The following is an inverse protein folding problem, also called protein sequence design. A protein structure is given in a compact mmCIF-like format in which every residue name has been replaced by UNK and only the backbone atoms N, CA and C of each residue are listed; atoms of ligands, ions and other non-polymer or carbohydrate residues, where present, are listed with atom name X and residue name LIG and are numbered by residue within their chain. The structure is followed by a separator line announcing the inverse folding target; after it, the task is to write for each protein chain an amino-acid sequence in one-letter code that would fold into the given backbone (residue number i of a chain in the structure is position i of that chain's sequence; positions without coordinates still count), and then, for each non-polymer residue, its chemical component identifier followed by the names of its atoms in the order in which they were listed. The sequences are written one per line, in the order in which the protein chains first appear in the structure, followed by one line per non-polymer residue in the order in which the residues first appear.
data_IF_008362977933
#
_entry.id   IF_008362977933
#
_cell.length_a   1.000
_cell.length_b   1.000
_cell.length_c   1.000
_cell.angle_alpha   90.00
_cell.angle_beta   90.00
_cell.angle_gamma   90.00
#
_symmetry.space_group_name_H-M   'P 1'
#
loop_
_entity.id
_entity.type
_entity.pdbx_description
1 polymer ?
#
# COMPACT_ATOMS: atom_id res chain seq x y z
N UNK A 1 -23.62 -27.26 40.60
CA UNK A 1 -22.63 -25.87 40.50
C UNK A 1 -21.71 -25.93 39.68
N UNK A 2 -22.24 -25.53 38.28
CA UNK A 2 -21.52 -24.89 36.81
C UNK A 2 -22.24 -23.64 36.40
N UNK A 3 -21.86 -22.65 36.55
CA UNK A 3 -22.41 -21.90 35.78
C UNK A 3 -21.96 -20.29 35.78
N UNK A 4 -20.66 -20.42 36.21
CA UNK A 4 -19.97 -19.03 36.17
C UNK A 4 -18.25 -19.43 35.33
N UNK A 5 -18.56 -20.88 34.46
CA UNK A 5 -17.27 -21.36 33.60
C UNK A 5 -17.64 -20.73 32.25
N UNK A 6 -19.14 -20.14 31.70
CA UNK A 6 -19.44 -20.03 30.07
C UNK A 6 -19.98 -18.95 30.00
N UNK A 7 -20.04 -17.57 30.84
CA UNK A 7 -19.70 -16.40 30.56
C UNK A 7 -18.29 -15.31 30.41
N UNK A 8 -17.55 -16.20 31.30
CA UNK A 8 -16.15 -15.35 30.96
C UNK A 8 -15.55 -16.04 29.19
N UNK A 9 -15.66 -17.22 28.92
CA UNK A 9 -15.70 -18.30 27.80
C UNK A 9 -16.60 -16.91 26.62
N UNK A 10 -17.65 -16.81 26.99
CA UNK A 10 -18.03 -16.32 25.64
C UNK A 10 -18.05 -14.77 25.35
N UNK A 11 -17.44 -14.38 26.86
CA UNK A 11 -16.90 -12.85 26.49
C UNK A 11 -15.35 -12.58 26.10
N UNK A 12 -14.80 -13.88 26.13
CA UNK A 12 -13.32 -13.95 25.56
C UNK A 12 -13.72 -13.82 23.80
N UNK A 13 -14.55 -14.86 23.81
CA UNK A 13 -14.42 -15.22 22.04
C UNK A 13 -14.86 -14.29 21.13
N UNK A 14 -16.51 -13.48 21.82
CA UNK A 14 -16.33 -12.23 21.24
C UNK A 14 -15.07 -11.05 21.33
N UNK A 15 -14.60 -11.11 22.41
CA UNK A 15 -13.44 -10.24 22.06
C UNK A 15 -12.32 -10.42 20.73
N UNK A 16 -12.12 -11.86 20.74
CA UNK A 16 -11.29 -12.21 19.56
C UNK A 16 -11.75 -12.05 18.43
N UNK A 17 -13.45 -12.23 18.15
CA UNK A 17 -13.76 -11.97 17.31
C UNK A 17 -13.73 -10.56 16.25
N UNK A 18 -13.89 -9.39 17.03
CA UNK A 18 -14.05 -8.07 17.09
C UNK A 18 -12.51 -7.50 17.10
N UNK A 19 -11.71 -8.38 17.28
CA UNK A 19 -9.99 -8.07 17.47
C UNK A 19 -9.40 -8.88 16.16
N UNK A 20 -10.32 -9.45 15.65
CA UNK A 20 -9.88 -10.39 14.18
C UNK A 20 -10.58 -10.00 13.24
N UNK A 21 -11.71 -9.40 13.46
CA UNK A 21 -12.35 -8.35 12.56
C UNK A 21 -10.93 -7.50 11.93
N UNK A 22 -11.16 -6.35 12.80
CA UNK A 22 -10.31 -5.27 13.21
C UNK A 22 -8.40 -5.49 12.18
N UNK A 23 -8.08 -6.51 12.92
CA UNK A 23 -6.76 -7.17 12.06
C UNK A 23 -6.67 -7.17 11.06
N UNK A 24 -7.92 -7.88 10.43
CA UNK A 24 -8.28 -8.14 9.12
C UNK A 24 -8.36 -7.20 7.91
N UNK A 25 -9.15 -6.15 8.72
CA UNK A 25 -9.47 -4.87 8.35
C UNK A 25 -7.75 -3.86 8.11
N UNK A 26 -7.43 -3.85 8.88
CA UNK A 26 -5.83 -3.44 8.71
C UNK A 26 -4.84 -3.84 7.87
N UNK A 27 -5.09 -5.05 7.95
CA UNK A 27 -4.06 -6.32 7.19
C UNK A 27 -4.55 -5.94 5.52
N UNK A 28 -5.69 -5.93 5.16
CA UNK A 28 -6.58 -5.47 3.89
C UNK A 28 -5.64 -4.35 3.73
N UNK A 29 -6.13 -3.22 4.86
CA UNK A 29 -5.81 -1.94 4.03
C UNK A 29 -4.04 -1.53 4.23
N UNK A 30 -3.22 -2.73 4.86
CA UNK A 30 -1.85 -2.42 4.97
C UNK A 30 -1.31 -2.94 3.43
N UNK A 31 -1.81 -3.95 3.10
CA UNK A 31 -1.42 -4.92 1.94
C UNK A 31 -1.97 -3.67 0.77
N UNK A 32 -2.14 -2.87 0.94
CA UNK A 32 -2.71 -1.45 -0.35
C UNK A 32 -1.73 -0.60 0.17
N UNK A 33 -1.37 0.03 1.81
CA UNK A 33 -0.53 1.23 2.22
C UNK A 33 1.03 0.78 2.19
N UNK A 34 1.50 -0.46 1.91
CA UNK A 34 2.84 -0.96 1.93
C UNK A 34 3.84 -0.87 0.29
N UNK A 35 3.02 -0.41 -0.13
CA UNK A 35 3.95 -0.09 -1.48
C UNK A 35 4.17 0.93 -2.44
N UNK A 36 3.21 2.42 -1.86
CA UNK A 36 3.26 3.53 -2.08
C UNK A 36 4.56 3.83 -2.81
N UNK A 37 5.93 4.14 -2.47
CA UNK A 37 6.65 4.93 -2.97
C UNK A 37 7.23 3.62 -4.85
N UNK A 38 7.31 2.49 -4.70
CA UNK A 38 7.72 1.59 -5.78
C UNK A 38 6.78 1.77 -6.75
N UNK A 39 5.07 1.71 -6.29
CA UNK A 39 4.38 2.67 -7.33
C UNK A 39 4.07 3.61 -7.78
N UNK A 40 4.75 4.83 -7.29
CA UNK A 40 4.50 6.05 -7.42
C UNK A 40 5.95 6.54 -8.65
N UNK A 41 7.30 6.01 -8.38
CA UNK A 41 8.43 5.82 -9.17
C UNK A 41 7.76 5.38 -10.31
N UNK A 42 7.19 3.99 -10.65
CA UNK A 42 6.76 3.22 -11.84
C UNK A 42 5.98 4.55 -12.76
N UNK A 43 4.99 4.90 -12.30
CA UNK A 43 4.12 6.23 -12.54
C UNK A 43 4.83 7.07 -13.25
N UNK A 44 5.95 7.71 -12.44
CA UNK A 44 6.42 8.84 -12.78
C UNK A 44 7.29 8.48 -13.99
N UNK A 45 7.60 7.20 -14.41
CA UNK A 45 8.85 7.31 -15.96
C UNK A 45 7.85 6.90 -16.44
N UNK A 46 7.25 5.81 -16.49
CA UNK A 46 5.38 5.98 -16.92
C UNK A 46 5.21 7.08 -18.02
N UNK A 47 4.44 7.81 -17.26
CA UNK A 47 4.51 9.57 -17.51
C UNK A 47 5.32 10.36 -18.52
N UNK A 48 6.57 9.97 -17.98
CA UNK A 48 7.64 10.74 -18.84
C UNK A 48 7.84 9.75 -20.49
N UNK A 49 7.78 8.70 -20.09
CA UNK A 49 7.61 8.14 -20.90
C UNK A 49 6.36 8.71 -22.56
N UNK A 50 5.49 8.77 -22.20
CA UNK A 50 4.57 8.89 -22.53
C UNK A 50 4.88 10.23 -23.48
N UNK A 51 4.94 11.55 -22.74
CA UNK A 51 5.23 12.59 -22.73
C UNK A 51 6.03 13.18 -24.29
N UNK A 52 7.69 12.03 -23.71
CA UNK A 52 8.94 11.89 -24.74
C UNK A 52 8.08 11.09 -26.18
N UNK A 53 7.06 10.15 -26.31
CA UNK A 53 6.20 9.68 -27.26
C UNK A 53 5.33 10.55 -27.98
N UNK A 54 4.56 11.60 -27.31
CA UNK A 54 3.74 13.05 -27.90
C UNK A 54 4.84 13.69 -28.22
N UNK A 55 6.18 13.96 -28.28
CA UNK A 55 6.95 15.12 -28.62
C UNK A 55 6.68 16.25 -27.43
N UNK A 56 6.45 16.38 -26.42
CA UNK A 56 6.60 17.03 -25.22
C UNK A 56 7.57 17.62 -25.33
N UNK A 57 8.39 16.71 -24.76
CA UNK A 57 9.99 17.07 -23.87
C UNK A 57 11.19 16.47 -24.66
N UNK A 58 11.84 16.90 -24.75
CA UNK A 58 12.82 16.38 -25.68
C UNK A 58 13.78 15.22 -25.08
N UNK A 59 14.62 14.49 -25.94
CA UNK A 59 15.70 13.28 -25.72
C UNK A 59 16.55 13.91 -24.23
N UNK A 60 17.08 14.93 -24.22
CA UNK A 60 17.99 15.68 -23.78
C UNK A 60 17.19 16.04 -22.13
N UNK A 61 16.04 16.43 -21.95
CA UNK A 61 15.15 16.25 -21.23
C UNK A 61 14.92 14.89 -20.39
N UNK A 62 14.02 14.08 -21.16
CA UNK A 62 13.90 12.82 -21.26
C UNK A 62 14.74 12.04 -20.33
N UNK A 63 15.93 12.49 -20.78
CA UNK A 63 17.54 11.39 -20.04
C UNK A 63 17.59 12.17 -18.70
N UNK A 64 17.68 13.53 -18.71
CA UNK A 64 18.18 14.08 -16.96
C UNK A 64 16.54 14.08 -16.28
N UNK A 65 15.40 13.83 -16.96
CA UNK A 65 14.26 13.47 -15.44
C UNK A 65 14.03 12.13 -15.48
N UNK A 66 15.18 11.65 -16.33
CA UNK A 66 14.68 9.70 -15.65
C UNK A 66 16.22 9.57 -14.98
N UNK A 67 16.83 10.31 -15.01
CA UNK A 67 18.23 10.32 -14.27
C UNK A 67 17.89 10.50 -12.80
N UNK A 68 17.01 11.67 -12.52
CA UNK A 68 16.76 12.16 -11.24
C UNK A 68 15.83 10.94 -10.53
N UNK A 69 14.82 10.09 -11.37
CA UNK A 69 13.68 9.57 -10.85
C UNK A 69 14.54 8.18 -10.11
N UNK A 70 15.67 7.86 -10.95
CA UNK A 70 16.91 6.63 -11.45
C UNK A 70 17.22 6.88 -9.47
N UNK A 71 18.22 7.78 -9.37
CA UNK A 71 18.95 8.58 -8.40
C UNK A 71 18.31 9.16 -7.48
N UNK A 72 16.93 9.47 -7.02
CA UNK A 72 16.16 10.00 -6.05
C UNK A 72 15.87 8.60 -4.97
N UNK A 73 16.35 7.48 -5.04
CA UNK A 73 16.15 6.06 -4.48
C UNK A 73 16.90 6.09 -3.18
#
# INVERSE_FOLDING_TARGET
MMGWGMGWISLLVQLFLIAGVIYFLVNLLKKDGYSNNRGSFHNAEMILSERYARGEISEEEYKRMREVLRNGK
#
